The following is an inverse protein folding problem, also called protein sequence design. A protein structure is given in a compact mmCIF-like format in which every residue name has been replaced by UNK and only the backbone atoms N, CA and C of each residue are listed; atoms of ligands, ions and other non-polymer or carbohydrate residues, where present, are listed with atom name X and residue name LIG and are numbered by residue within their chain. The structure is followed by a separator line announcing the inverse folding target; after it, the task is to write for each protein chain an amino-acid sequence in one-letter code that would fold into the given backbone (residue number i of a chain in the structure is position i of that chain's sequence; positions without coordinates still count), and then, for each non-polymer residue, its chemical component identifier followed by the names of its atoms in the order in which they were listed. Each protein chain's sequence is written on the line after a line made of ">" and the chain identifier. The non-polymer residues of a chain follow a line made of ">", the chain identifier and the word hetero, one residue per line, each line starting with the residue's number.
data_IF_008342055907
#
_entry.id   IF_008342055907
#
_cell.length_a   1.000
_cell.length_b   1.000
_cell.length_c   1.000
_cell.angle_alpha   90.00
_cell.angle_beta   90.00
_cell.angle_gamma   90.00
#
_symmetry.space_group_name_H-M   'P 1'
#
loop_
_entity.id
_entity.type
_entity.pdbx_description
1 polymer ?
#
# COMPACT_ATOMS: atom_id res chain seq x y z
N UNK A 1 -1.49 23.79 30.11
CA UNK A 1 -1.86 23.93 28.79
C UNK A 1 -1.29 23.73 27.45
N UNK A 2 -0.69 24.58 27.10
CA UNK A 2 0.51 24.06 26.54
C UNK A 2 1.22 22.91 26.15
N UNK A 3 1.71 22.35 27.67
CA UNK A 3 2.55 21.13 27.58
C UNK A 3 1.50 20.25 26.96
N UNK A 4 0.11 20.16 27.51
CA UNK A 4 -0.97 18.82 27.06
C UNK A 4 -1.10 19.23 25.41
N UNK A 5 -0.88 20.09 24.40
CA UNK A 5 -1.15 20.40 23.27
C UNK A 5 0.53 19.70 22.64
N UNK A 6 1.45 20.18 23.04
CA UNK A 6 2.93 19.89 22.97
C UNK A 6 2.64 18.26 22.66
N UNK A 7 2.29 17.35 24.05
CA UNK A 7 2.14 15.88 24.10
C UNK A 7 1.24 15.63 22.83
N UNK A 8 -0.18 16.30 22.54
CA UNK A 8 -0.74 15.52 21.64
C UNK A 8 -0.12 15.63 20.61
N UNK A 9 0.68 16.74 19.81
CA UNK A 9 1.03 16.93 18.90
C UNK A 9 2.21 15.50 17.81
N UNK A 10 3.24 16.08 19.11
CA UNK A 10 4.24 14.95 19.71
C UNK A 10 3.29 13.00 18.89
N UNK A 11 2.44 13.12 19.96
CA UNK A 11 1.85 11.62 19.69
C UNK A 11 1.52 11.43 18.19
N UNK A 12 0.57 12.71 17.81
CA UNK A 12 -0.23 12.48 16.30
C UNK A 12 1.10 12.43 15.21
N UNK A 13 2.20 13.08 15.24
CA UNK A 13 3.23 12.80 14.48
C UNK A 13 3.46 11.23 14.44
N UNK A 14 3.83 10.71 15.21
CA UNK A 14 4.12 9.00 15.88
C UNK A 14 3.01 8.26 15.40
N UNK A 15 1.77 8.81 15.09
CA UNK A 15 1.20 7.76 14.43
C UNK A 15 1.41 6.99 13.17
N UNK A 16 1.79 5.93 13.00
CA UNK A 16 2.17 4.85 11.70
C UNK A 16 1.17 5.11 10.79
N UNK A 17 1.79 5.84 9.77
CA UNK A 17 1.45 5.86 8.53
C UNK A 17 0.92 4.67 7.73
N UNK A 18 -0.43 4.79 6.98
CA UNK A 18 -0.43 3.88 6.05
C UNK A 18 0.09 3.53 5.09
N UNK A 19 1.36 2.70 4.60
CA UNK A 19 2.05 2.51 3.61
C UNK A 19 1.32 1.43 2.58
N UNK A 20 0.10 1.91 1.86
CA UNK A 20 -0.98 1.10 1.10
C UNK A 20 -0.18 0.70 0.25
N UNK A 21 -0.04 -0.26 -0.60
CA UNK A 21 -0.13 -0.61 -1.84
C UNK A 21 -1.15 -1.11 -2.77
N UNK A 22 -1.60 -0.55 -3.98
CA UNK A 22 -2.81 -1.19 -4.72
C UNK A 22 -2.65 -1.98 -6.07
N UNK A 23 -3.88 -2.52 -6.34
CA UNK A 23 -3.71 -3.54 -7.67
C UNK A 23 -4.99 -2.76 -8.30
N UNK A 24 -5.07 -3.00 -9.93
CA UNK A 24 -6.43 -3.16 -10.37
C UNK A 24 -7.23 -4.45 -10.14
N UNK A 25 -8.59 -4.08 -9.72
CA UNK A 25 -9.27 -5.76 -9.46
C UNK A 25 -10.25 -6.05 -10.96
N UNK A 26 -11.04 -4.82 -10.92
CA UNK A 26 -11.99 -4.70 -11.53
C UNK A 26 -11.74 -4.20 -13.22
N UNK A 27 -11.54 -4.35 -14.35
CA UNK A 27 -11.55 -5.84 -15.00
C UNK A 27 -9.86 -6.09 -14.14
N UNK A 28 -9.56 -7.51 -13.98
CA UNK A 28 -8.34 -7.84 -13.29
C UNK A 28 -7.01 -7.60 -14.10
N UNK A 29 -6.36 -7.11 -13.35
CA UNK A 29 -5.02 -6.23 -14.60
C UNK A 29 -4.13 -8.04 -14.29
N UNK A 30 -3.39 -7.74 -15.26
CA UNK A 30 -2.52 -9.07 -15.66
C UNK A 30 -1.45 -9.63 -14.56
N UNK A 31 -1.20 -9.01 -13.59
CA UNK A 31 -0.28 -9.22 -12.98
C UNK A 31 -0.91 -9.72 -11.37
N UNK A 32 -2.15 -9.41 -11.17
CA UNK A 32 -3.12 -10.12 -10.17
C UNK A 32 -4.21 -11.13 -10.70
N UNK A 33 -3.95 -11.47 -12.09
CA UNK A 33 -4.91 -12.73 -12.77
C UNK A 33 -4.77 -14.09 -11.76
N UNK A 34 -3.68 -14.42 -11.06
CA UNK A 34 -3.65 -15.44 -10.80
C UNK A 34 -4.70 -15.42 -9.36
N UNK A 35 -4.47 -14.66 -8.53
CA UNK A 35 -5.66 -14.30 -7.76
C UNK A 35 -7.15 -14.74 -8.33
N UNK A 36 -7.82 -14.76 -9.59
CA UNK A 36 -8.96 -14.99 -10.22
C UNK A 36 -9.13 -16.60 -10.61
N UNK A 37 -8.03 -16.87 -10.75
CA UNK A 37 -7.61 -18.35 -11.24
C UNK A 37 -7.65 -18.67 -12.61
N UNK A 38 -7.08 -17.35 -13.43
CA UNK A 38 -6.47 -17.75 -14.78
C UNK A 38 -4.81 -18.55 -14.53
N UNK A 39 -4.99 -19.43 -15.57
CA UNK A 39 -3.66 -19.68 -16.23
C UNK A 39 -2.26 -18.62 -16.02
N UNK A 40 -1.95 -18.36 -14.95
CA UNK A 40 -0.91 -17.38 -15.25
C UNK A 40 -0.37 -17.26 -13.93
N UNK A 41 1.24 -17.66 -14.12
CA UNK A 41 2.12 -17.24 -12.54
C UNK A 41 1.75 -16.71 -11.39
N UNK A 42 1.80 -17.29 -10.33
CA UNK A 42 1.37 -16.57 -8.70
C UNK A 42 2.57 -14.88 -8.78
N UNK A 43 2.19 -14.64 -8.61
CA UNK A 43 2.95 -12.98 -8.36
C UNK A 43 2.57 -12.26 -7.33
N UNK A 44 3.04 -12.64 -5.95
CA UNK A 44 3.27 -12.28 -4.85
C UNK A 44 3.49 -10.49 -4.30
N UNK A 45 3.85 -9.82 -5.42
CA UNK A 45 3.91 -8.53 -5.76
C UNK A 45 3.64 -7.82 -6.94
N UNK A 46 1.74 -8.24 -6.44
CA UNK A 46 1.08 -7.76 -8.05
C UNK A 46 0.77 -6.19 -7.31
N UNK A 47 0.49 -6.00 -6.53
CA UNK A 47 0.49 -4.21 -6.00
C UNK A 47 1.96 -3.39 -5.97
N UNK A 48 2.65 -4.19 -6.38
CA UNK A 48 4.07 -3.87 -6.41
C UNK A 48 4.08 -2.48 -8.20
N UNK A 49 3.36 -2.65 -8.57
CA UNK A 49 3.29 -1.61 -10.08
C UNK A 49 3.83 -0.32 -10.22
N UNK A 50 4.52 0.16 -9.15
CA UNK A 50 5.21 1.35 -9.14
C UNK A 50 5.80 1.95 -9.90
N UNK A 51 5.83 1.36 -11.41
CA UNK A 51 6.77 1.90 -12.48
C UNK A 51 8.24 1.89 -12.35
N UNK A 52 8.67 0.99 -11.11
CA UNK A 52 10.65 0.44 -10.75
C UNK A 52 10.87 0.81 -9.78
N UNK A 53 10.29 2.04 -8.94
CA UNK A 53 10.29 2.29 -7.59
C UNK A 53 10.89 4.01 -7.87
N UNK A 54 11.18 4.60 -6.56
CA UNK A 54 11.71 5.32 -6.63
C UNK A 54 13.26 5.92 -6.63
N UNK A 55 13.84 5.59 -7.81
CA UNK A 55 15.14 6.21 -8.52
C UNK A 55 15.22 7.78 -8.09
#
# INVERSE_FOLDING_TARGET
>A
MAKLFLIGAIVAVNLPEIFGHGMLMEPVNRGSAWRKKFDTPVNWDDDGNYCGGYT
#
